data_IF_080325658925
#
_entry.id   IF_080325658925
#
_cell.length_a   1.000
_cell.length_b   1.000
_cell.length_c   1.000
_cell.angle_alpha   90.00
_cell.angle_beta   90.00
_cell.angle_gamma   90.00
#
_symmetry.space_group_name_H-M   'P 1'
#
loop_
_entity.id
_entity.type
_entity.pdbx_description
1 polymer ?
#
# COMPACT_ATOMS: atom_id res chain seq x y z
N UNK A 1 -8.69 31.35 -28.69
CA UNK A 1 -7.56 30.48 -28.20
C UNK A 1 -6.84 30.69 -27.06
N UNK A 2 -7.54 29.78 -26.01
CA UNK A 2 -6.91 29.58 -25.27
C UNK A 2 -7.55 28.34 -24.94
N UNK A 3 -6.93 27.20 -25.17
CA UNK A 3 -7.07 25.67 -24.81
C UNK A 3 -7.14 25.87 -23.54
N UNK A 4 -8.43 25.07 -22.93
CA UNK A 4 -7.98 24.43 -21.50
C UNK A 4 -7.73 23.48 -21.40
N UNK A 5 -5.86 23.47 -21.14
CA UNK A 5 -5.63 22.07 -20.95
C UNK A 5 -5.85 21.85 -19.40
N UNK A 6 -7.08 21.46 -19.32
CA UNK A 6 -7.52 20.05 -18.28
C UNK A 6 -6.72 19.61 -18.17
N UNK A 7 -5.54 19.67 -17.29
CA UNK A 7 -4.52 18.80 -16.51
C UNK A 7 -5.78 17.74 -16.32
N UNK A 8 -5.76 16.41 -17.28
CA UNK A 8 -5.56 15.06 -16.46
C UNK A 8 -4.95 14.83 -15.25
N UNK A 9 -5.96 15.33 -14.14
CA UNK A 9 -6.10 14.62 -12.99
C UNK A 9 -4.82 13.13 -13.22
N UNK A 10 -3.77 13.30 -13.41
CA UNK A 10 -3.09 12.16 -13.58
C UNK A 10 -3.17 11.50 -12.35
N UNK A 11 -4.14 10.00 -12.45
CA UNK A 11 -4.54 8.67 -11.91
C UNK A 11 -3.06 8.42 -10.96
N UNK A 12 -3.16 8.71 -9.51
CA UNK A 12 -2.07 7.95 -8.53
C UNK A 12 -2.92 6.31 -8.43
N UNK A 13 -2.13 5.60 -9.81
CA UNK A 13 -2.46 4.20 -9.69
C UNK A 13 -1.01 3.62 -9.93
N UNK A 14 -1.17 2.43 -8.42
CA UNK A 14 0.04 1.80 -7.89
C UNK A 14 -0.36 -0.14 -8.54
N UNK A 15 0.79 -0.68 -8.75
CA UNK A 15 0.81 -2.06 -8.82
C UNK A 15 0.87 -2.84 -7.57
N UNK A 16 0.16 -3.41 -7.16
CA UNK A 16 -0.35 -4.33 -5.47
C UNK A 16 -0.12 -5.33 -5.78
N UNK A 17 0.69 -6.40 -5.28
CA UNK A 17 0.75 -7.41 -5.15
C UNK A 17 0.23 -8.01 -3.78
N UNK A 18 -0.46 -8.72 -3.22
CA UNK A 18 -1.00 -9.11 -1.56
C UNK A 18 -0.96 -10.83 -1.93
N UNK A 19 -0.41 -10.64 -0.46
CA UNK A 19 0.15 -11.90 -0.17
C UNK A 19 -0.73 -12.76 0.39
N UNK A 20 -0.20 -14.41 0.07
CA UNK A 20 -1.72 -14.76 0.36
C UNK A 20 -2.90 -15.09 -0.34
N UNK A 21 -2.49 -14.41 -1.51
CA UNK A 21 -4.08 -14.18 -2.71
C UNK A 21 -3.63 -14.61 -4.00
N UNK A 22 -4.57 -15.05 -4.49
CA UNK A 22 -3.96 -14.69 -5.97
C UNK A 22 -3.89 -13.96 -6.73
N UNK A 23 -4.16 -12.89 -6.70
CA UNK A 23 -4.15 -11.58 -7.22
C UNK A 23 -2.12 -11.10 -7.22
N UNK A 24 -1.71 -11.93 -8.51
CA UNK A 24 -0.08 -11.82 -8.48
C UNK A 24 -0.01 -10.26 -8.94
N UNK A 25 -0.44 -9.79 -9.35
CA UNK A 25 -0.39 -7.79 -9.35
C UNK A 25 -1.64 -7.30 -9.86
N UNK A 26 -2.26 -6.30 -9.19
CA UNK A 26 -3.56 -5.40 -9.32
C UNK A 26 -3.08 -3.89 -9.40
N UNK A 27 -3.81 -3.69 -10.40
CA UNK A 27 -3.44 -2.01 -10.89
C UNK A 27 -5.03 -1.10 -9.49
N UNK A 28 -4.03 -0.71 -8.44
CA UNK A 28 -4.96 0.18 -7.61
C UNK A 28 -4.93 1.02 -7.62
N UNK A 29 -5.61 2.51 -7.70
CA UNK A 29 -6.19 3.70 -7.14
C UNK A 29 -5.86 4.36 -6.07
N UNK A 30 -5.30 4.88 -5.97
CA UNK A 30 -4.78 5.73 -4.73
C UNK A 30 -5.30 6.88 -5.03
N UNK A 31 -6.57 7.57 -3.68
CA UNK A 31 -7.31 8.55 -3.79
C UNK A 31 -6.58 10.05 -3.22
N UNK A 32 -6.14 9.21 -2.11
CA UNK A 32 -4.97 10.19 -1.38
C UNK A 32 -3.71 10.12 -0.91
N UNK A 33 -2.51 10.27 -1.62
CA UNK A 33 -1.11 9.60 -1.12
C UNK A 33 -0.78 10.45 0.05
N UNK A 34 -1.15 10.88 0.47
CA UNK A 34 -0.73 12.29 1.64
C UNK A 34 -1.54 11.86 2.97
N UNK A 35 -2.47 10.16 2.97
CA UNK A 35 -2.75 9.64 3.53
C UNK A 35 -1.74 8.70 4.47
N UNK A 36 -2.05 8.59 5.45
CA UNK A 36 -1.08 8.05 6.60
C UNK A 36 -0.89 6.11 6.20
N UNK A 37 0.42 5.65 5.80
CA UNK A 37 0.51 4.38 6.02
C UNK A 37 -0.82 3.01 6.18
N UNK A 38 -1.35 3.40 7.33
CA UNK A 38 -1.96 2.79 8.20
C UNK A 38 -3.71 3.15 7.57
N UNK A 39 -3.99 4.24 7.56
CA UNK A 39 -5.25 4.55 6.19
C UNK A 39 -5.01 3.83 4.86
N UNK A 40 -4.03 4.17 4.23
CA UNK A 40 -3.91 2.85 3.09
C UNK A 40 -4.26 2.09 3.17
N UNK A 41 -3.25 1.22 4.15
CA UNK A 41 -3.91 -0.60 4.41
C UNK A 41 -5.10 -0.49 4.59
N UNK A 42 -5.71 0.16 5.61
CA UNK A 42 -7.02 0.00 6.02
C UNK A 42 -8.07 0.22 4.76
N UNK A 43 -7.87 0.95 4.21
CA UNK A 43 -8.43 1.26 2.61
C UNK A 43 -8.41 0.10 1.62
N UNK A 44 -7.15 -0.55 1.17
CA UNK A 44 -6.98 -1.98 0.61
C UNK A 44 -7.69 -2.66 1.26
N UNK A 45 -7.56 -3.13 2.64
CA UNK A 45 -7.76 -4.27 3.49
C UNK A 45 -9.46 -4.37 3.03
N UNK A 46 -9.60 -2.90 3.05
CA UNK A 46 -11.22 -3.43 3.38
C UNK A 46 -11.77 -3.05 1.88
N UNK A 47 -11.35 -2.62 0.75
CA UNK A 47 -11.81 -2.68 -0.68
C UNK A 47 -11.69 -4.07 -1.41
N UNK A 48 -10.39 -4.77 -0.91
CA UNK A 48 -10.43 -6.78 -1.20
C UNK A 48 -11.11 -7.36 0.03
N UNK A 49 -11.70 -6.95 0.67
CA UNK A 49 -12.49 -7.47 2.21
C UNK A 49 -11.70 -8.41 2.63
N UNK A 50 -9.64 -8.23 2.75
CA UNK A 50 -9.20 -9.15 3.62
C UNK A 50 -9.22 -9.81 4.38
N UNK A 51 -9.19 -11.39 4.96
CA UNK A 51 -9.45 -11.69 6.13
C UNK A 51 -8.55 -11.15 7.35
N UNK A 52 -9.21 -10.19 8.73
CA UNK A 52 -8.25 -10.16 10.05
C UNK A 52 -8.10 -11.16 10.72
N UNK A 53 -8.21 -12.21 10.38
CA UNK A 53 -7.81 -13.22 11.47
C UNK A 53 -7.74 -14.50 10.30
N UNK A 54 -6.20 -15.18 10.92
CA UNK A 54 -5.57 -16.21 9.98
C UNK A 54 -6.96 -17.67 10.69
N UNK A 55 -6.14 -18.74 9.70
CA UNK A 55 -6.96 -20.10 9.75
C UNK A 55 -6.92 -20.73 11.28
N UNK A 56 -5.86 -19.98 11.89
CA UNK A 56 -5.55 -20.44 13.59
C UNK A 56 -6.33 -19.81 14.77
N UNK A 57 -6.99 -18.66 13.89
CA UNK A 57 -7.83 -17.64 14.80
C UNK A 57 -6.67 -16.91 15.26
N UNK A 58 -5.53 -16.33 14.57
CA UNK A 58 -4.45 -15.02 15.48
C UNK A 58 -5.09 -13.97 14.38
N UNK A 59 -5.28 -12.93 15.11
CA UNK A 59 -5.37 -11.47 14.59
C UNK A 59 -4.44 -11.24 13.66
N UNK A 60 -4.53 -11.12 12.27
CA UNK A 60 -3.39 -10.30 10.87
C UNK A 60 -3.36 -8.93 11.34
N UNK A 61 -1.81 -8.66 11.41
CA UNK A 61 -1.76 -7.49 10.71
C UNK A 61 -1.20 -7.48 9.33
N UNK A 62 -1.58 -6.01 8.39
CA UNK A 62 -1.16 -6.10 7.01
C UNK A 62 0.04 -4.67 7.37
N UNK A 63 0.55 -5.23 6.68
CA UNK A 63 2.43 -3.89 6.24
C UNK A 63 2.25 -3.95 4.58
N UNK A 64 2.44 -2.58 4.21
CA UNK A 64 2.90 -2.15 3.15
C UNK A 64 4.34 -2.49 3.06
N UNK A 65 5.15 -2.66 2.10
CA UNK A 65 6.41 -3.18 1.56
C UNK A 65 6.29 -2.51 0.18
N UNK A 66 7.59 -1.62 -0.28
CA UNK A 66 8.37 -1.74 -1.56
C UNK A 66 9.40 -2.26 -2.21
N UNK A 67 9.50 -2.78 -3.50
CA UNK A 67 10.40 -3.30 -4.35
C UNK A 67 11.41 -2.38 -4.71
N UNK A 68 12.64 -1.65 -3.94
CA UNK A 68 13.36 -1.20 -4.43
C UNK A 68 14.31 -1.71 -5.84
N UNK A 69 14.87 -2.79 -5.45
CA UNK A 69 15.48 -3.76 -6.42
C UNK A 69 14.62 -4.56 -6.88
N UNK A 70 14.84 -5.52 -8.20
CA UNK A 70 14.16 -6.33 -8.44
C UNK A 70 14.49 -7.96 -8.21
N UNK A 71 13.67 -8.75 -7.77
CA UNK A 71 14.49 -10.26 -6.77
C UNK A 71 14.34 -9.70 -5.54
N UNK A 72 14.65 -8.98 -4.53
CA UNK A 72 14.70 -8.06 -3.28
C UNK A 72 13.41 -8.28 -2.57
N UNK A 73 13.44 -8.87 -1.37
CA UNK A 73 12.22 -8.71 -0.26
C UNK A 73 11.99 -7.06 -0.08
N UNK A 74 10.57 -6.99 -0.10
CA UNK A 74 9.75 -5.66 -0.11
C UNK A 74 10.64 -5.25 1.40
N UNK A 75 10.94 -3.94 1.09
CA UNK A 75 11.35 -3.27 2.40
C UNK A 75 10.44 -2.57 3.09
N UNK A 76 9.67 -3.22 4.35
CA UNK A 76 8.43 -2.42 4.82
C UNK A 76 8.18 -0.97 5.14
N UNK A 77 7.40 -0.30 4.79
CA UNK A 77 7.08 1.08 5.01
C UNK A 77 6.62 1.03 6.36
N UNK A 78 7.45 1.78 7.28
CA UNK A 78 7.13 2.21 8.58
C UNK A 78 6.14 3.15 8.97
N UNK A 79 5.00 2.86 9.84
CA UNK A 79 4.25 3.66 10.08
C UNK A 79 4.50 4.97 10.74
N UNK A 80 5.91 4.93 11.67
CA UNK A 80 5.92 6.60 12.03
C UNK A 80 7.69 6.64 11.62
N UNK A 81 7.94 7.63 11.73
CA UNK A 81 9.62 8.14 11.64
C UNK A 81 9.86 7.68 13.07
N UNK A 82 11.50 8.42 12.95
CA UNK A 82 12.20 8.36 14.48
C UNK A 82 11.51 9.52 15.79
N UNK A 83 10.87 10.51 14.95
CA UNK A 83 10.26 11.27 16.10
C UNK A 83 9.06 11.31 16.29
N UNK A 84 7.97 9.95 15.75
CA UNK A 84 6.48 9.37 15.78
C UNK A 84 6.07 10.23 14.84
N UNK A 85 6.27 10.67 13.89
CA UNK A 85 5.47 11.45 13.13
C UNK A 85 4.87 10.36 12.01
N UNK A 86 3.35 9.99 11.63
CA UNK A 86 3.00 9.40 11.12
C UNK A 86 3.36 9.28 9.78
N UNK A 87 3.71 8.53 8.70
CA UNK A 87 4.37 8.36 7.52
C UNK A 87 3.19 8.03 6.35
N UNK A 88 3.48 8.77 5.46
CA UNK A 88 2.37 8.09 3.95
C UNK A 88 3.16 8.10 2.68
N UNK A 89 3.01 7.48 2.03
CA UNK A 89 3.50 6.90 0.52
C UNK A 89 4.01 8.18 -0.06
N UNK A 90 4.13 9.20 -0.31
CA UNK A 90 4.84 10.33 -0.25
C UNK A 90 6.12 10.78 0.32
N UNK A 91 5.93 10.35 1.48
CA UNK A 91 7.12 10.63 2.72
C UNK A 91 8.34 9.34 1.96
N UNK A 92 8.31 8.53 1.54
CA UNK A 92 8.83 7.31 0.75
C UNK A 92 8.86 7.64 -0.59
N UNK A 93 8.89 8.48 -1.10
CA UNK A 93 8.74 9.40 -2.77
C UNK A 93 8.44 7.96 -3.72
N UNK A 94 7.34 7.54 -3.19
CA UNK A 94 6.38 6.53 -3.98
C UNK A 94 5.41 7.44 -5.39
N UNK A 95 5.82 6.74 -6.50
CA UNK A 95 5.23 7.67 -7.50
C UNK A 95 3.98 6.54 -8.14
N UNK A 96 3.20 7.35 -9.17
CA UNK A 96 2.23 6.46 -10.20
C UNK A 96 3.07 5.22 -10.84
N UNK A 97 3.15 3.91 -10.54
CA UNK A 97 3.24 2.96 -11.59
C UNK A 97 4.24 2.22 -10.33
N UNK A 98 4.86 2.65 -9.22
CA UNK A 98 5.43 1.92 -8.74
C UNK A 98 4.91 0.60 -7.94
N UNK A 99 5.41 0.00 -7.70
CA UNK A 99 5.27 -1.62 -7.26
C UNK A 99 5.14 -1.81 -5.82
N UNK A 100 4.14 -1.59 -4.96
CA UNK A 100 4.12 -2.09 -3.61
C UNK A 100 3.48 -4.02 -3.29
N UNK A 101 3.84 -4.35 -1.92
CA UNK A 101 3.60 -5.50 -1.70
C UNK A 101 2.62 -5.28 -0.16
N UNK A 102 1.34 -5.83 -0.38
CA UNK A 102 0.80 -6.36 0.96
C UNK A 102 0.75 -7.02 1.90
N UNK A 103 1.75 -7.56 2.83
CA UNK A 103 2.13 -8.57 3.58
C UNK A 103 1.19 -8.69 4.55
N UNK A 104 1.41 -10.19 4.78
CA UNK A 104 0.50 -10.04 6.16
C UNK A 104 0.94 -11.28 7.01
N UNK A 105 0.92 -10.78 8.53
CA UNK A 105 1.46 -11.34 9.44
C UNK A 105 0.27 -11.42 10.39
N UNK A 106 1.04 -12.59 10.81
CA UNK A 106 -0.26 -13.35 11.99
C UNK A 106 0.30 -12.98 13.41
N UNK A 107 -0.39 -12.02 14.08
CA UNK A 107 0.10 -11.63 15.35
C UNK A 107 0.09 -12.71 16.24
N UNK A 108 0.71 -13.49 16.54
CA UNK A 108 0.56 -14.54 17.24
C UNK A 108 0.33 -14.06 19.38
N UNK A 109 -0.70 -14.02 19.80
CA UNK A 109 0.00 -13.50 21.20
C UNK A 109 0.20 -14.70 22.12
#
# INVERSE_FOLDING_TARGET
MVTEEMYEEEDFIINLTIDGTEFEEVEVKVTDPNKTIRDQITSIVSVFELPKIDNGGNPIQYLLGQIIDEGEEPEILEFEDEDGREQALIDYNIQPGDHLHLISVPIAG
#
